data_IF_989501069518
#
_entry.id   IF_989501069518
#
_cell.length_a   1.000
_cell.length_b   1.000
_cell.length_c   1.000
_cell.angle_alpha   90.00
_cell.angle_beta   90.00
_cell.angle_gamma   90.00
#
_symmetry.space_group_name_H-M   'P 1'
#
loop_
_entity.id
_entity.type
_entity.pdbx_description
1 polymer ?
#
# COMPACT_ATOMS: atom_id res chain seq x y z
N UNK A 1 -5.81 6.39 -24.93
CA UNK A 1 -6.88 6.81 -23.84
C UNK A 1 -7.51 5.88 -23.31
N UNK A 2 -7.91 6.07 -21.82
CA UNK A 2 -8.70 5.17 -21.25
C UNK A 2 -9.92 4.90 -21.22
N UNK A 3 -10.52 4.88 -22.10
CA UNK A 3 -12.13 4.61 -22.43
C UNK A 3 -12.52 3.96 -21.91
N UNK A 4 -11.76 2.27 -21.70
CA UNK A 4 -12.88 1.33 -21.74
C UNK A 4 -12.24 0.24 -20.26
N UNK A 5 -10.88 1.10 -19.53
CA UNK A 5 -9.93 0.30 -18.55
C UNK A 5 -10.99 0.62 -17.54
N UNK A 6 -10.75 -0.45 -16.68
CA UNK A 6 -11.18 -0.83 -14.86
C UNK A 6 -10.69 -0.07 -14.19
N UNK A 7 -11.29 1.02 -13.74
CA UNK A 7 -9.88 2.09 -12.81
C UNK A 7 -10.43 1.70 -11.69
N UNK A 8 -9.86 1.07 -10.41
CA UNK A 8 -9.60 1.00 -8.71
C UNK A 8 -8.82 2.14 -8.44
N UNK A 9 -9.04 3.00 -7.40
CA UNK A 9 -9.10 3.79 -6.51
C UNK A 9 -9.50 3.46 -4.90
N UNK A 10 -8.26 4.03 -4.43
CA UNK A 10 -8.37 3.54 -2.29
C UNK A 10 -9.53 3.80 -2.52
N UNK A 11 -10.92 4.22 -2.47
CA UNK A 11 -12.10 4.21 -2.13
C UNK A 11 -12.54 3.05 -2.26
N UNK A 12 -12.35 2.31 -3.47
CA UNK A 12 -12.95 1.04 -4.56
C UNK A 12 -12.17 -0.70 -3.44
N UNK A 13 -10.84 -0.29 -2.70
CA UNK A 13 -10.27 -1.78 -1.83
C UNK A 13 -11.15 -1.89 -0.82
N UNK A 14 -12.05 -1.19 0.21
CA UNK A 14 -13.16 -1.54 1.35
C UNK A 14 -14.19 -2.37 0.50
N UNK A 15 -14.60 -3.35 1.15
CA UNK A 15 -16.19 -3.78 0.88
C UNK A 15 -16.77 -3.52 2.06
N UNK A 16 -17.55 -2.43 2.03
CA UNK A 16 -18.16 -1.63 2.88
C UNK A 16 -17.82 -1.03 4.16
N UNK A 17 -17.88 -1.72 5.63
CA UNK A 17 -17.20 -1.45 6.59
C UNK A 17 -15.57 -2.39 6.93
N UNK A 18 -15.84 -3.06 5.99
CA UNK A 18 -14.66 -4.40 5.79
C UNK A 18 -13.39 -3.63 5.11
N UNK A 19 -12.26 -3.23 5.74
CA UNK A 19 -10.88 -2.32 5.27
C UNK A 19 -10.09 -3.87 4.54
N UNK A 20 -9.42 -3.39 3.67
CA UNK A 20 -8.97 -4.05 2.60
C UNK A 20 -7.84 -4.81 3.70
N UNK A 21 -6.87 -5.56 3.66
CA UNK A 21 -5.62 -6.15 4.10
C UNK A 21 -4.52 -4.66 4.22
N UNK A 22 -4.16 -4.42 3.36
CA UNK A 22 -3.49 -2.92 3.21
C UNK A 22 -3.57 -1.37 3.77
N UNK A 23 -5.00 -1.67 3.74
CA UNK A 23 -5.65 -0.24 4.84
C UNK A 23 -5.48 -0.41 6.06
N UNK A 24 -5.96 -1.71 6.34
CA UNK A 24 -5.41 -2.26 7.90
C UNK A 24 -4.10 -2.27 8.40
N UNK A 25 -2.93 -2.72 7.85
CA UNK A 25 -1.89 -2.97 7.95
C UNK A 25 -1.39 -1.31 8.00
N UNK A 26 -1.65 -0.40 7.52
CA UNK A 26 -1.20 0.87 7.20
C UNK A 26 -1.45 1.17 8.98
N UNK A 27 -2.76 0.97 9.14
CA UNK A 27 -3.32 1.41 10.63
C UNK A 27 -2.47 1.19 11.56
N UNK A 28 -1.96 -0.54 11.71
CA UNK A 28 -1.90 -1.39 12.72
C UNK A 28 0.09 -1.61 12.81
N UNK A 29 0.65 -0.60 11.85
CA UNK A 29 1.89 -0.61 11.39
C UNK A 29 2.02 1.33 11.38
N UNK A 30 1.14 1.90 11.74
CA UNK A 30 1.33 3.46 11.92
C UNK A 30 1.97 4.23 10.73
N UNK A 31 1.62 3.20 9.45
CA UNK A 31 2.09 3.91 8.33
C UNK A 31 1.80 5.01 6.97
N UNK A 32 0.97 5.87 8.37
CA UNK A 32 0.49 7.21 7.76
C UNK A 32 0.35 8.34 8.67
N UNK A 33 1.08 9.45 8.60
CA UNK A 33 0.79 10.77 9.72
C UNK A 33 -0.44 11.64 8.46
N UNK A 34 -0.23 12.92 8.13
CA UNK A 34 -0.99 13.75 7.50
C UNK A 34 -2.04 12.77 6.63
N UNK A 35 -1.90 11.58 6.50
CA UNK A 35 -2.78 11.27 5.29
C UNK A 35 -2.52 11.47 3.53
N UNK A 36 -1.86 12.38 3.34
CA UNK A 36 -2.26 13.07 1.84
C UNK A 36 -1.77 11.98 0.99
N UNK A 37 -0.65 11.38 1.32
CA UNK A 37 0.46 9.91 0.70
C UNK A 37 -0.23 9.50 0.62
N UNK A 38 -1.35 8.71 1.61
CA UNK A 38 -1.51 7.57 1.79
C UNK A 38 -2.16 6.71 0.69
N UNK A 39 -3.51 7.42 0.55
CA UNK A 39 -3.91 6.64 -0.87
C UNK A 39 -3.11 5.78 -2.04
N UNK A 40 -2.01 6.54 -2.75
CA UNK A 40 -1.17 6.31 -3.24
C UNK A 40 -0.30 5.35 -2.74
N UNK A 41 0.13 5.40 -1.66
CA UNK A 41 1.09 4.50 -1.09
C UNK A 41 0.35 3.28 -0.54
N UNK A 42 -0.88 3.21 -0.32
CA UNK A 42 -1.93 1.95 -0.49
C UNK A 42 -1.94 1.02 -1.18
N UNK A 43 -2.59 2.04 -2.43
CA UNK A 43 -2.81 1.39 -4.16
C UNK A 43 -1.73 0.62 -4.43
N UNK A 44 -0.39 1.66 -4.58
CA UNK A 44 1.02 1.35 -5.05
C UNK A 44 1.41 0.06 -3.77
N UNK A 45 1.01 0.02 -2.80
CA UNK A 45 1.40 -1.12 -1.84
C UNK A 45 0.76 -2.79 -2.16
N UNK A 46 -0.45 -2.43 -2.78
CA UNK A 46 -1.33 -3.54 -2.99
C UNK A 46 -0.11 -4.30 -4.60
N UNK A 47 -0.59 -3.40 -5.29
CA UNK A 47 0.14 -3.58 -6.40
C UNK A 47 1.93 -4.14 -6.55
N UNK A 48 2.22 -3.70 -5.63
CA UNK A 48 3.57 -4.16 -4.93
C UNK A 48 3.67 -5.56 -4.59
N UNK A 49 2.89 -6.07 -4.16
CA UNK A 49 2.94 -7.71 -3.55
C UNK A 49 2.23 -7.83 -4.33
N UNK A 50 1.21 -7.80 -5.18
CA UNK A 50 0.34 -8.17 -6.35
C UNK A 50 1.11 -9.28 -7.41
N UNK A 51 2.31 -8.24 -7.56
CA UNK A 51 3.11 -8.38 -9.09
C UNK A 51 4.37 -9.44 -8.17
N UNK A 52 4.55 -9.46 -6.28
CA UNK A 52 5.53 -10.22 -6.47
C UNK A 52 6.55 -9.21 -5.78
N UNK A 53 7.05 -7.98 -5.91
CA UNK A 53 7.98 -6.77 -5.62
C UNK A 53 8.12 -6.48 -4.26
N UNK A 54 7.39 -7.58 -3.20
CA UNK A 54 7.72 -7.30 -2.20
C UNK A 54 8.34 -8.51 -1.07
N UNK A 55 9.35 -9.07 -1.86
CA UNK A 55 10.48 -10.26 -1.24
C UNK A 55 11.20 -10.11 -0.59
N UNK A 56 11.03 -8.76 -0.52
CA UNK A 56 12.25 -8.31 0.89
C UNK A 56 12.19 -6.93 1.12
N UNK A 57 11.95 -6.54 2.41
CA UNK A 57 12.18 -4.75 2.29
C UNK A 57 12.95 -3.93 1.43
N UNK A 58 14.00 -4.87 0.91
CA UNK A 58 14.97 -3.76 0.17
C UNK A 58 14.22 -3.43 -0.81
N UNK A 59 13.40 -4.73 -1.81
CA UNK A 59 13.09 -5.20 -3.17
C UNK A 59 11.63 -3.99 -2.75
N UNK A 60 10.86 -3.75 -1.47
CA UNK A 60 9.66 -2.61 -1.12
C UNK A 60 10.16 -1.83 -1.40
N UNK A 61 11.16 -1.11 -1.16
CA UNK A 61 11.48 0.52 -0.41
C UNK A 61 11.70 0.54 -1.93
N UNK A 62 12.04 0.05 -2.62
CA UNK A 62 12.81 0.07 -4.42
C UNK A 62 11.53 0.30 -5.24
N UNK A 63 10.08 -0.68 -4.56
CA UNK A 63 9.30 -0.35 -5.88
C UNK A 63 8.13 0.26 -4.87
N UNK A 64 8.40 0.99 -3.81
CA UNK A 64 7.54 1.84 -3.26
C UNK A 64 8.42 3.19 -3.60
N UNK A 65 9.18 3.36 -4.42
CA UNK A 65 9.94 4.86 -3.90
C UNK A 65 9.25 6.04 -4.98
N UNK A 66 8.59 5.58 -5.57
CA UNK A 66 7.92 6.45 -7.05
C UNK A 66 6.62 7.48 -5.63
N UNK A 67 6.30 6.99 -4.63
CA UNK A 67 5.61 7.33 -3.60
C UNK A 67 5.80 8.10 -2.78
N UNK A 68 6.25 9.52 -2.84
CA UNK A 68 6.83 10.38 -1.71
C UNK A 68 6.08 10.32 -0.58
N UNK A 69 6.63 10.01 0.74
CA UNK A 69 6.04 10.40 2.15
C UNK A 69 6.87 12.03 2.52
N UNK A 70 6.38 13.09 2.77
CA UNK A 70 6.97 14.01 3.64
C UNK A 70 6.86 13.84 4.74
N UNK A 71 6.08 13.43 5.42
CA UNK A 71 6.37 13.10 7.11
C UNK A 71 7.18 12.17 7.62
N UNK A 72 7.72 11.26 6.30
CA UNK A 72 8.19 10.21 6.55
C UNK A 72 8.00 8.84 7.24
N UNK A 73 6.80 8.14 7.30
CA UNK A 73 6.45 7.42 7.39
C UNK A 73 6.87 5.96 6.67
N UNK A 74 7.91 5.91 6.36
CA UNK A 74 8.46 4.93 5.00
C UNK A 74 8.85 3.64 6.24
N UNK A 75 9.27 3.48 7.35
CA UNK A 75 9.57 2.40 7.93
C UNK A 75 7.82 1.91 8.15
N UNK A 76 7.06 2.13 8.58
CA UNK A 76 5.76 1.72 9.00
C UNK A 76 5.20 1.31 7.72
N UNK A 77 5.09 1.99 6.46
CA UNK A 77 5.08 1.81 4.76
C UNK A 77 5.44 0.20 5.10
N UNK A 78 6.59 0.50 4.73
CA UNK A 78 7.75 -1.24 4.43
C UNK A 78 7.19 -2.36 5.42
N UNK A 79 7.23 -2.18 7.00
CA UNK A 79 6.15 -2.85 7.63
C UNK A 79 4.92 -3.44 7.27
N UNK A 80 4.17 -2.11 6.96
CA UNK A 80 2.67 -2.42 6.35
C UNK A 80 2.40 -3.73 5.24
N UNK A 81 3.61 -3.40 4.15
CA UNK A 81 3.34 -4.07 3.17
C UNK A 81 4.16 -5.41 3.20
N UNK A 82 4.83 -5.41 4.13
CA UNK A 82 5.37 -6.82 4.44
C UNK A 82 4.70 -8.02 5.40
N UNK A 83 3.89 -7.09 6.08
CA UNK A 83 2.69 -8.06 7.05
C UNK A 83 1.52 -8.18 6.30
N UNK A 84 1.33 -7.79 5.01
CA UNK A 84 0.24 -8.24 3.93
C UNK A 84 0.52 -9.18 3.31
N UNK A 85 1.89 -9.29 2.59
CA UNK A 85 2.91 -10.07 2.69
C UNK A 85 2.49 -11.50 3.21
N UNK A 86 3.29 -11.23 4.16
CA UNK A 86 2.97 -12.14 4.82
C UNK A 86 1.55 -13.18 5.11
N UNK A 87 0.75 -12.90 5.36
CA UNK A 87 -0.68 -12.54 5.41
C UNK A 87 -1.35 -13.67 4.15
N UNK A 88 -0.92 -13.24 3.24
CA UNK A 88 -0.74 -14.11 1.61
C UNK A 88 -0.02 -15.57 1.35
N UNK A 89 0.71 -15.79 2.41
CA UNK A 89 1.83 -16.98 2.38
C UNK A 89 0.69 -18.50 2.89
#
# INVERSE_FOLDING_TARGET
MHQQDDITTIEGLAQGEALHPMQQAFIDHEGLQCGYCTPGQIMSGVACVREGHAQSDAQTREWMSGNVCRCGCYNGIVEAVRSVREAQG
#
